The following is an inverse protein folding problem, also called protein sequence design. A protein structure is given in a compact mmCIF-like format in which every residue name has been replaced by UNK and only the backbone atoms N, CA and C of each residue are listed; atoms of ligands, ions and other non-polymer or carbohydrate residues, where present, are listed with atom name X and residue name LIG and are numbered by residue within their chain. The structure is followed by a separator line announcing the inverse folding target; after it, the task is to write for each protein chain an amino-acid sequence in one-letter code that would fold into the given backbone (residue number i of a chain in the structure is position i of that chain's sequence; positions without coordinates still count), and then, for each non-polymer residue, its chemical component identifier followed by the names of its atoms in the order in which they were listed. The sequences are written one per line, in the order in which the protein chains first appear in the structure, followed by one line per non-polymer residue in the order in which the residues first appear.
data_IF_672147989874
#
_entry.id   IF_672147989874
#
_cell.length_a   1.000
_cell.length_b   1.000
_cell.length_c   1.000
_cell.angle_alpha   90.00
_cell.angle_beta   90.00
_cell.angle_gamma   90.00
#
_symmetry.space_group_name_H-M   'P 1'
#
loop_
_entity.id
_entity.type
_entity.pdbx_description
1 polymer ?
#
# COMPACT_ATOMS: atom_id res chain seq x y z
N UNK A 1 -0.17 -17.27 4.33
CA UNK A 1 -0.91 -15.59 4.96
C UNK A 1 0.41 -14.92 5.54
N UNK A 2 0.39 -13.55 5.30
CA UNK A 2 1.94 -12.65 5.91
C UNK A 2 0.87 -12.69 7.28
N UNK A 3 1.47 -13.39 8.47
CA UNK A 3 1.24 -12.50 9.59
C UNK A 3 2.43 -11.95 10.10
N UNK A 4 2.52 -10.51 11.11
CA UNK A 4 3.50 -10.67 11.91
C UNK A 4 3.60 -11.38 12.82
N UNK A 5 5.15 -11.77 13.15
CA UNK A 5 5.58 -12.71 14.39
C UNK A 5 6.35 -11.70 14.78
N UNK A 6 6.59 -11.00 16.12
CA UNK A 6 7.52 -10.12 16.47
C UNK A 6 8.48 -11.31 16.62
N UNK A 7 10.14 -11.46 16.51
CA UNK A 7 10.77 -11.81 17.10
C UNK A 7 11.27 -11.30 18.76
N UNK A 8 11.16 -10.12 18.95
CA UNK A 8 11.03 -9.54 20.78
C UNK A 8 9.59 -8.71 20.55
N UNK A 9 8.71 -8.37 21.49
CA UNK A 9 7.87 -7.76 22.17
C UNK A 9 8.29 -6.17 21.92
N UNK A 10 7.79 -4.93 21.94
CA UNK A 10 7.86 -4.07 21.91
C UNK A 10 8.62 -3.46 23.55
N UNK A 11 7.27 -3.90 24.47
CA UNK A 11 7.79 -3.88 25.86
C UNK A 11 9.09 -4.54 26.63
N UNK A 12 9.53 -5.23 25.52
CA UNK A 12 10.43 -6.55 26.18
C UNK A 12 11.84 -6.32 25.52
N UNK A 13 11.78 -5.09 24.59
CA UNK A 13 13.72 -5.08 23.74
C UNK A 13 14.16 -4.58 25.01
N UNK A 14 15.42 -4.62 25.05
CA UNK A 14 16.26 -4.62 25.79
C UNK A 14 17.55 -3.30 25.44
N UNK A 15 17.44 -3.23 24.49
CA UNK A 15 18.14 -1.92 23.68
C UNK A 15 17.28 -1.40 22.10
N UNK A 16 18.28 -0.61 21.72
CA UNK A 16 18.09 0.43 20.13
C UNK A 16 17.94 -0.90 19.23
N UNK A 17 19.04 -1.62 19.19
CA UNK A 17 18.91 -2.81 18.34
C UNK A 17 17.95 -3.94 18.09
N UNK A 18 17.55 -4.10 19.26
CA UNK A 18 16.15 -5.06 19.75
C UNK A 18 14.69 -4.19 18.84
N UNK A 19 14.96 -3.14 18.95
CA UNK A 19 13.82 -2.11 18.35
C UNK A 19 13.69 -1.97 16.55
N UNK A 20 15.50 -1.75 16.16
CA UNK A 20 15.60 -1.31 15.34
C UNK A 20 15.52 -2.71 14.12
N UNK A 21 15.88 -3.57 14.27
CA UNK A 21 15.56 -5.20 13.78
C UNK A 21 13.93 -6.12 13.61
N UNK A 22 13.06 -4.99 14.75
CA UNK A 22 11.84 -5.79 14.58
C UNK A 22 10.88 -4.71 13.47
N UNK A 23 11.71 -3.11 13.99
CA UNK A 23 10.84 -2.37 12.77
C UNK A 23 11.05 -2.94 11.38
N UNK A 24 12.69 -2.93 11.37
CA UNK A 24 13.56 -3.53 9.64
C UNK A 24 12.33 -4.87 9.70
N UNK A 25 11.83 -5.95 10.10
CA UNK A 25 11.17 -7.11 9.92
C UNK A 25 9.46 -6.51 9.70
N UNK A 26 9.35 -5.48 10.33
CA UNK A 26 7.53 -4.95 9.90
C UNK A 26 7.79 -4.19 8.70
N UNK A 27 8.99 -3.75 7.95
CA UNK A 27 9.34 -3.15 7.41
C UNK A 27 9.07 -3.81 5.89
N UNK A 28 9.61 -4.53 6.16
CA UNK A 28 10.18 -6.14 4.81
C UNK A 28 9.06 -6.46 4.89
N UNK A 29 8.00 -6.96 5.83
CA UNK A 29 6.31 -7.94 5.43
C UNK A 29 6.22 -6.23 4.94
N UNK A 30 5.63 -5.14 5.32
CA UNK A 30 4.78 -4.23 4.66
C UNK A 30 5.27 -4.32 3.24
N UNK A 31 6.60 -4.14 2.55
CA UNK A 31 6.65 -3.82 0.74
C UNK A 31 6.33 -5.64 0.74
N UNK A 32 6.74 -6.01 1.29
CA UNK A 32 6.39 -7.91 0.83
C UNK A 32 4.49 -7.53 0.33
N UNK A 33 3.68 -7.22 0.92
CA UNK A 33 2.59 -6.94 1.12
C UNK A 33 1.92 -5.53 0.21
N UNK A 34 2.84 -4.39 0.09
CA UNK A 34 2.59 -3.32 -1.27
C UNK A 34 3.02 -3.89 -2.77
N UNK A 35 4.38 -5.57 -2.54
CA UNK A 35 4.46 -5.73 -4.40
C UNK A 35 3.61 -7.17 -4.33
N UNK A 36 2.89 -7.68 -3.14
CA UNK A 36 1.38 -8.45 -3.75
C UNK A 36 0.56 -7.46 -4.32
N UNK A 37 0.43 -6.19 -3.63
CA UNK A 37 -0.75 -5.34 -3.72
C UNK A 37 -0.42 -5.19 -5.21
N UNK A 38 0.19 -4.41 -5.37
CA UNK A 38 0.96 -4.36 -7.14
C UNK A 38 0.08 -5.24 -8.10
N UNK A 39 0.53 -6.24 -7.81
CA UNK A 39 -0.22 -7.37 -8.96
C UNK A 39 -1.52 -7.83 -8.71
N UNK A 40 -2.27 -7.04 -7.79
CA UNK A 40 -3.60 -7.53 -7.88
C UNK A 40 -3.78 -5.96 -9.06
N UNK A 41 -2.99 -4.84 -9.01
CA UNK A 41 -3.53 -3.77 -9.98
C UNK A 41 -3.10 -4.23 -11.23
N UNK A 42 -2.14 -4.60 -11.48
CA UNK A 42 -1.61 -5.29 -12.84
C UNK A 42 -2.70 -6.32 -13.23
N UNK A 43 -3.27 -7.20 -12.32
CA UNK A 43 -4.54 -8.38 -12.79
C UNK A 43 -5.84 -7.04 -13.25
N UNK A 44 -6.18 -6.11 -12.46
CA UNK A 44 -7.26 -5.18 -12.90
C UNK A 44 -7.05 -4.69 -14.03
N UNK A 45 -6.04 -4.40 -14.64
CA UNK A 45 -5.64 -3.43 -16.13
C UNK A 45 -6.43 -4.12 -17.12
N UNK A 46 -6.38 -5.55 -16.59
CA UNK A 46 -7.10 -7.00 -17.88
C UNK A 46 -8.30 -6.67 -18.18
N UNK A 47 -9.22 -5.39 -17.01
CA UNK A 47 -10.06 -5.36 -17.07
C UNK A 47 -11.33 -4.06 -17.09
N UNK A 48 -10.01 -3.06 -17.34
CA UNK A 48 -9.98 -1.70 -17.78
C UNK A 48 -10.51 -1.73 -19.22
N UNK A 49 -11.79 -1.54 -19.74
CA UNK A 49 -12.23 -1.32 -21.42
C UNK A 49 -11.99 -0.14 -21.38
N UNK A 50 -12.06 0.68 -22.23
CA UNK A 50 -11.62 1.88 -22.54
C UNK A 50 -13.08 2.87 -22.24
N UNK A 51 -13.55 3.88 -21.62
CA UNK A 51 -14.35 4.84 -20.64
C UNK A 51 -14.92 4.34 -18.93
N UNK A 52 -14.45 4.42 -18.25
CA UNK A 52 -14.92 4.47 -16.86
C UNK A 52 -13.75 5.64 -16.10
N UNK A 53 -13.61 7.03 -16.60
CA UNK A 53 -12.53 7.81 -15.69
C UNK A 53 -13.02 8.52 -13.93
N UNK A 54 -14.80 8.46 -14.66
CA UNK A 54 -15.39 9.17 -13.42
C UNK A 54 -15.40 8.53 -12.25
N UNK A 55 -15.93 7.19 -12.62
CA UNK A 55 -16.48 6.25 -11.03
C UNK A 55 -15.09 5.43 -10.89
N UNK A 56 -14.04 5.83 -11.49
CA UNK A 56 -12.40 5.36 -11.13
C UNK A 56 -11.89 6.65 -10.19
N UNK A 57 -12.45 7.36 -10.33
CA UNK A 57 -11.99 8.70 -9.16
C UNK A 57 -12.87 8.74 -8.04
N UNK A 58 -13.77 8.47 -8.24
CA UNK A 58 -14.61 8.46 -7.15
C UNK A 58 -14.31 7.15 -6.05
N UNK A 59 -14.21 6.15 -7.17
CA UNK A 59 -13.72 4.74 -5.86
C UNK A 59 -12.43 5.26 -5.23
N UNK A 60 -11.17 5.93 -5.86
CA UNK A 60 -10.24 6.44 -5.44
C UNK A 60 -10.27 7.27 -4.15
N UNK A 61 -10.95 8.09 -3.87
CA UNK A 61 -11.39 8.75 -3.24
C UNK A 61 -11.64 8.41 -1.89
N UNK A 62 -12.62 7.81 -2.22
CA UNK A 62 -13.61 6.56 -1.42
C UNK A 62 -12.82 5.50 -0.23
N UNK A 63 -11.52 5.36 -1.18
CA UNK A 63 -11.17 4.20 -0.63
C UNK A 63 -9.75 5.01 -0.26
N UNK A 64 -9.40 6.47 -0.40
CA UNK A 64 -8.54 7.23 0.56
C UNK A 64 -9.24 7.40 2.35
N UNK A 65 -10.16 7.77 1.96
CA UNK A 65 -10.89 8.45 3.32
C UNK A 65 -10.99 7.12 3.83
N UNK A 66 -11.47 5.83 3.46
CA UNK A 66 -11.37 4.88 4.16
C UNK A 66 -10.07 4.41 4.65
N UNK A 67 -8.73 4.59 4.32
CA UNK A 67 -6.93 4.33 5.00
C UNK A 67 -7.33 5.40 6.32
N UNK A 68 -7.64 6.76 6.13
CA UNK A 68 -7.61 8.07 6.72
C UNK A 68 -8.47 7.20 8.23
N UNK A 69 -8.99 6.28 8.01
CA UNK A 69 -10.89 6.01 9.14
C UNK A 69 -9.73 4.79 9.95
N UNK A 70 -9.07 4.30 8.92
CA UNK A 70 -8.07 2.78 9.85
C UNK A 70 -7.48 2.82 10.24
N UNK A 71 -6.20 3.94 9.44
CA UNK A 71 -5.04 4.70 10.67
C UNK A 71 -5.58 5.35 12.04
N UNK A 72 -6.46 5.99 11.86
CA UNK A 72 -7.18 6.78 13.40
C UNK A 72 -8.00 6.14 14.14
N UNK A 73 -8.28 4.91 13.87
CA UNK A 73 -8.61 3.52 14.52
C UNK A 73 -7.39 3.26 15.30
N UNK A 74 -6.32 3.26 14.34
CA UNK A 74 -4.80 2.62 15.10
C UNK A 74 -3.94 3.57 15.86
N UNK A 75 -4.75 4.66 16.10
CA UNK A 75 -3.76 5.43 16.95
C UNK A 75 -3.23 6.26 15.77
N UNK A 76 -2.87 6.58 14.80
CA UNK A 76 -1.86 6.95 13.33
C UNK A 76 -2.53 8.61 13.38
N UNK A 77 -1.54 9.28 12.71
CA UNK A 77 -2.31 10.16 11.81
C UNK A 77 -3.01 9.83 10.48
N UNK A 78 -4.13 10.04 10.32
CA UNK A 78 -4.65 9.57 9.39
C UNK A 78 -4.42 10.08 8.00
N UNK A 79 -4.09 11.69 8.06
CA UNK A 79 -3.61 12.15 6.94
C UNK A 79 -2.49 11.79 6.21
N UNK A 80 -1.68 11.89 7.47
CA UNK A 80 -0.14 10.89 6.75
C UNK A 80 -0.46 10.20 5.87
N UNK A 81 -1.32 8.72 6.56
CA UNK A 81 -1.19 7.58 5.97
C UNK A 81 -2.30 7.79 4.91
N UNK A 82 -3.09 8.44 4.46
CA UNK A 82 -3.96 8.92 3.15
C UNK A 82 -2.94 9.41 2.29
N UNK A 83 -2.17 10.30 2.35
CA UNK A 83 -1.10 10.65 1.63
C UNK A 83 0.30 9.59 0.68
N UNK A 84 0.36 8.83 2.44
CA UNK A 84 1.20 7.46 1.55
C UNK A 84 0.50 6.84 0.58
N UNK A 85 -0.56 6.32 0.70
CA UNK A 85 -1.69 5.57 0.40
C UNK A 85 -1.72 6.01 -1.33
N UNK A 86 -2.38 7.84 -1.16
CA UNK A 86 -2.56 8.16 -2.53
C UNK A 86 -1.19 8.72 -3.45
N UNK A 87 0.33 8.77 -2.74
CA UNK A 87 1.03 8.79 -3.67
C UNK A 87 1.57 6.73 -4.41
N UNK A 88 1.21 6.21 -3.43
CA UNK A 88 1.45 5.19 -3.98
C UNK A 88 0.29 4.22 -4.82
N UNK A 89 -0.76 4.81 -4.88
CA UNK A 89 -1.74 4.08 -5.96
C UNK A 89 -1.13 5.19 -7.45
N UNK A 90 -1.02 6.16 -7.00
CA UNK A 90 -0.55 7.06 -8.08
C UNK A 90 0.48 6.48 -8.82
N UNK A 91 1.78 6.20 -8.22
CA UNK A 91 3.19 5.16 -8.20
C UNK A 91 2.22 4.20 -9.54
N UNK A 92 1.41 2.38 -8.76
CA UNK A 92 1.10 2.06 -9.10
C UNK A 92 0.15 1.98 -11.07
N UNK A 93 -0.64 3.13 -10.97
CA UNK A 93 -0.96 3.17 -11.87
C UNK A 93 -0.25 3.66 -13.24
N UNK A 94 0.83 4.53 -12.71
CA UNK A 94 1.61 5.20 -13.99
C UNK A 94 2.74 3.86 -14.29
N UNK A 95 3.20 3.27 -13.52
CA UNK A 95 3.61 2.25 -14.20
C UNK A 95 3.01 1.10 -14.72
N UNK A 96 1.60 0.86 -14.51
CA UNK A 96 0.63 0.33 -14.93
C UNK A 96 0.37 1.06 -16.75
N UNK A 97 0.48 2.06 -16.89
CA UNK A 97 0.79 3.18 -17.98
C UNK A 97 1.47 2.57 -18.98
N UNK A 98 2.71 2.87 -18.52
CA UNK A 98 4.13 2.20 -19.28
C UNK A 98 3.87 1.24 -19.43
N UNK A 99 3.88 -0.29 -18.89
CA UNK A 99 3.61 -1.23 -19.72
C UNK A 99 2.43 -1.54 -20.43
N UNK A 100 1.53 -1.10 -20.33
CA UNK A 100 0.58 -1.14 -21.63
C UNK A 100 1.47 -0.23 -23.23
N UNK A 101 1.75 1.02 -23.09
CA UNK A 101 2.56 1.53 -23.87
C UNK A 101 3.75 0.82 -24.79
N UNK A 102 4.26 -0.18 -24.10
CA UNK A 102 5.18 -0.71 -24.07
C UNK A 102 4.87 -2.26 -24.66
N UNK A 103 3.68 -2.63 -24.60
CA UNK A 103 3.04 -3.80 -25.29
C UNK A 103 2.23 -3.83 -26.24
N UNK A 104 2.14 -2.29 -27.12
CA UNK A 104 1.33 -1.31 -28.39
C UNK A 104 2.47 -1.75 -29.18
N UNK A 105 3.47 -1.94 -29.10
CA UNK A 105 5.06 -1.72 -30.07
C UNK A 105 5.68 -3.03 -30.32
#
# INVERSE_FOLDING_TARGET
MFQYRPNVLANECRDMNDIRAEIDNIDHLVIQLLATRFDYVKAASQFKKNTIDVQAKERFNSMLEQRKLWADELGLDGDIIKELYANLVKYFIDEELKHLQHKEK
#
